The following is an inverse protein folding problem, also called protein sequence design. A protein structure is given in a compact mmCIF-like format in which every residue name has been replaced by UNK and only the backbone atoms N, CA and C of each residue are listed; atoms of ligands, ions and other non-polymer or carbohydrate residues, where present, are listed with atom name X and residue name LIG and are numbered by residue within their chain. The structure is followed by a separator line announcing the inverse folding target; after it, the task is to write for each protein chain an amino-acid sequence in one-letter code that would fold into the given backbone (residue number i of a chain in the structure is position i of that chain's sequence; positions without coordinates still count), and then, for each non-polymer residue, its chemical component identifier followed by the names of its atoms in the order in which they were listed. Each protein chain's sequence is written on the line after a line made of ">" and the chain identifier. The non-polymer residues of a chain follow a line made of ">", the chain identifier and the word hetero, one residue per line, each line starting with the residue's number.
data_IF_207953013480
#
_entry.id   IF_207953013480
#
_cell.length_a   1.000
_cell.length_b   1.000
_cell.length_c   1.000
_cell.angle_alpha   90.00
_cell.angle_beta   90.00
_cell.angle_gamma   90.00
#
_symmetry.space_group_name_H-M   'P 1'
#
loop_
_entity.id
_entity.type
_entity.pdbx_description
1 polymer ?
#
# COMPACT_ATOMS: atom_id res chain seq x y z
N UNK A 1 21.04 3.71 12.34
CA UNK A 1 20.05 4.42 12.99
C UNK A 1 18.61 4.01 13.45
N UNK A 2 18.63 3.24 14.62
CA UNK A 2 17.45 2.30 15.00
C UNK A 2 16.02 2.66 15.22
N UNK A 3 15.95 4.29 15.63
CA UNK A 3 14.69 5.03 16.16
C UNK A 3 14.72 6.04 15.67
N UNK A 4 13.39 6.99 15.20
CA UNK A 4 13.32 8.44 14.81
C UNK A 4 13.72 9.26 16.45
N UNK A 5 14.40 10.26 16.61
CA UNK A 5 14.42 11.70 17.20
C UNK A 5 13.13 11.71 17.47
N UNK A 6 12.99 12.55 18.75
CA UNK A 6 11.65 13.32 19.27
C UNK A 6 11.47 14.33 17.95
N UNK A 7 12.75 14.85 16.98
CA UNK A 7 12.21 15.90 15.72
C UNK A 7 11.55 15.59 14.76
N UNK A 8 12.45 14.38 14.61
CA UNK A 8 11.68 13.45 13.22
C UNK A 8 10.87 13.34 13.69
N UNK A 9 10.07 12.69 14.12
CA UNK A 9 9.09 11.85 14.88
C UNK A 9 7.94 13.14 14.86
N UNK A 10 8.22 13.98 15.59
CA UNK A 10 7.19 15.77 15.69
C UNK A 10 6.87 15.84 13.70
N UNK A 11 8.21 15.57 12.95
CA UNK A 11 8.33 16.63 11.69
C UNK A 11 7.43 15.23 10.81
N UNK A 12 7.36 14.02 11.21
CA UNK A 12 6.47 12.89 10.71
C UNK A 12 4.98 13.13 11.02
N UNK A 13 4.39 13.25 12.02
CA UNK A 13 3.18 13.50 12.21
C UNK A 13 2.78 14.42 11.72
N UNK A 14 3.42 15.90 11.35
CA UNK A 14 2.85 17.00 11.09
C UNK A 14 2.63 17.10 9.59
N UNK A 15 3.89 16.48 8.70
CA UNK A 15 3.93 16.12 7.45
C UNK A 15 2.85 15.05 7.05
N UNK A 16 2.41 13.89 8.11
CA UNK A 16 1.30 13.12 7.02
C UNK A 16 0.05 13.72 7.84
N UNK A 17 0.06 14.48 8.75
CA UNK A 17 -1.25 15.15 9.17
C UNK A 17 -1.35 16.64 8.93
N UNK A 18 -1.48 17.35 8.21
CA UNK A 18 -1.65 18.86 8.09
C UNK A 18 -2.09 19.14 9.31
N UNK A 19 -1.74 20.20 9.81
CA UNK A 19 -2.33 20.85 11.22
C UNK A 19 -4.31 21.27 10.27
N UNK A 20 -5.43 20.61 11.03
CA UNK A 20 -6.65 21.69 11.30
C UNK A 20 -6.59 22.26 12.43
N UNK A 21 -7.52 23.19 12.15
CA UNK A 21 -8.19 23.71 13.77
C UNK A 21 -8.69 23.06 14.44
N UNK A 22 -9.06 21.76 14.73
CA UNK A 22 -10.42 20.91 15.18
C UNK A 22 -8.97 19.88 15.82
N UNK A 23 -7.51 19.71 14.84
CA UNK A 23 -6.99 18.50 15.88
C UNK A 23 -6.34 18.75 17.04
N UNK A 24 -7.19 18.08 18.33
CA UNK A 24 -6.42 18.44 19.13
C UNK A 24 -5.45 17.21 19.96
N UNK A 25 -6.01 15.86 19.77
CA UNK A 25 -5.41 14.51 20.42
C UNK A 25 -5.23 13.72 19.28
N UNK A 26 -3.68 12.64 19.84
CA UNK A 26 -3.32 11.89 19.53
C UNK A 26 -3.28 10.82 19.60
N UNK A 27 -4.29 9.03 18.79
CA UNK A 27 -3.76 8.32 19.86
C UNK A 27 -2.87 6.81 18.97
N UNK A 28 -2.23 6.59 19.61
CA UNK A 28 -1.49 5.24 18.94
C UNK A 28 -2.08 3.68 19.25
N UNK A 29 -2.40 3.28 18.43
CA UNK A 29 -3.22 1.81 18.85
C UNK A 29 -1.87 0.63 17.96
N UNK A 30 -2.42 -0.43 18.97
CA UNK A 30 -1.48 -1.47 18.89
C UNK A 30 -2.01 -2.85 19.22
N UNK A 31 -2.03 -3.92 18.36
CA UNK A 31 -2.44 -5.50 18.65
C UNK A 31 -1.35 -5.78 19.92
N UNK A 32 -2.15 -6.44 20.67
CA UNK A 32 -1.26 -7.59 21.42
C UNK A 32 -1.86 -9.15 20.74
N UNK A 33 -0.62 -9.94 21.23
CA UNK A 33 -0.96 -11.61 20.65
C UNK A 33 -1.75 -12.18 21.71
N UNK A 34 -2.63 -13.00 21.43
CA UNK A 34 -3.56 -13.76 22.57
C UNK A 34 -3.56 -14.77 23.26
N UNK A 35 -1.98 -15.22 22.61
CA UNK A 35 -0.87 -16.15 23.49
C UNK A 35 0.68 -15.57 23.31
N UNK A 36 1.32 -16.37 24.31
CA UNK A 36 2.99 -15.77 23.96
C UNK A 36 3.31 -16.91 22.75
N UNK A 37 2.80 -18.00 21.77
CA UNK A 37 3.52 -18.90 21.16
C UNK A 37 3.53 -18.14 20.19
N UNK A 38 2.09 -17.02 20.08
CA UNK A 38 1.88 -15.85 18.53
C UNK A 38 3.29 -14.63 18.65
N UNK A 39 3.77 -14.45 19.61
CA UNK A 39 4.53 -13.38 19.73
C UNK A 39 5.67 -13.48 19.51
N UNK A 40 5.96 -13.33 18.43
CA UNK A 40 7.22 -13.32 17.22
C UNK A 40 8.14 -11.77 17.96
N UNK A 41 9.45 -11.92 17.54
CA UNK A 41 10.38 -11.01 18.39
C UNK A 41 9.70 -9.35 17.34
N UNK A 42 9.59 -9.89 16.17
CA UNK A 42 9.49 -8.30 15.50
C UNK A 42 7.80 -7.90 16.02
N UNK A 43 7.26 -8.78 16.47
CA UNK A 43 5.72 -7.78 17.23
C UNK A 43 5.94 -7.27 18.28
N UNK A 44 7.12 -8.01 19.41
CA UNK A 44 7.22 -7.55 20.66
C UNK A 44 8.29 -5.78 20.35
N UNK A 45 9.21 -5.91 19.24
CA UNK A 45 9.80 -4.64 18.83
C UNK A 45 8.91 -3.65 18.63
N UNK A 46 7.61 -3.85 17.75
CA UNK A 46 6.50 -3.17 17.15
C UNK A 46 6.12 -2.32 18.30
N UNK A 47 5.33 -3.41 19.26
CA UNK A 47 5.04 -3.34 20.57
C UNK A 47 5.97 -1.80 21.44
N UNK A 48 6.99 -2.44 21.85
CA UNK A 48 8.28 -1.46 22.10
C UNK A 48 8.64 -0.09 21.42
N UNK A 49 8.27 -0.08 20.24
CA UNK A 49 8.25 1.17 18.86
C UNK A 49 7.27 2.19 19.47
N UNK A 50 6.12 1.22 19.53
CA UNK A 50 4.72 2.15 19.72
C UNK A 50 4.74 3.35 20.96
N UNK A 51 5.33 2.25 22.16
CA UNK A 51 5.37 2.52 23.67
C UNK A 51 6.55 4.14 23.89
N UNK A 52 7.66 3.69 23.05
CA UNK A 52 8.63 4.83 22.53
C UNK A 52 8.01 5.84 21.40
N UNK A 53 7.23 5.69 20.66
CA UNK A 53 6.65 6.85 20.18
C UNK A 53 5.83 7.81 21.17
N UNK A 54 5.10 7.00 21.74
CA UNK A 54 4.13 7.44 22.91
C UNK A 54 5.14 8.21 23.57
N UNK A 55 5.47 8.03 24.07
CA UNK A 55 6.66 8.39 25.54
C UNK A 55 7.49 10.17 24.69
N UNK A 56 7.63 9.86 23.05
CA UNK A 56 8.41 11.14 22.57
C UNK A 56 7.27 12.13 22.46
N UNK A 57 6.08 11.99 21.85
CA UNK A 57 5.51 12.70 21.54
C UNK A 57 4.38 13.01 22.55
N UNK A 58 4.22 12.56 23.47
CA UNK A 58 3.83 12.93 24.84
C UNK A 58 4.38 13.97 25.56
N UNK A 59 6.03 13.97 25.32
CA UNK A 59 6.77 15.45 25.49
C UNK A 59 7.51 16.31 24.94
N UNK A 60 6.34 16.06 23.40
CA UNK A 60 6.60 17.07 22.47
C UNK A 60 4.99 17.45 22.32
N UNK A 61 4.29 17.61 23.14
CA UNK A 61 2.56 18.18 22.51
C UNK A 61 2.49 19.69 22.72
N UNK A 62 3.10 20.50 22.91
CA UNK A 62 3.44 21.25 22.81
C UNK A 62 3.64 21.90 20.89
N UNK A 63 4.80 21.43 20.36
CA UNK A 63 5.42 21.47 19.28
C UNK A 63 4.48 21.18 18.49
N UNK A 64 3.88 19.83 18.80
CA UNK A 64 3.21 19.26 17.81
C UNK A 64 1.52 20.41 17.83
N UNK A 65 1.27 21.00 18.68
CA UNK A 65 -0.11 22.05 19.00
C UNK A 65 -1.36 21.29 19.44
N UNK A 66 -1.00 20.01 20.33
CA UNK A 66 -1.72 18.77 20.35
C UNK A 66 -1.98 18.73 22.29
N UNK A 67 -2.90 18.26 22.87
CA UNK A 67 -2.97 18.51 24.72
C UNK A 67 -2.65 17.24 25.04
N UNK A 68 -3.00 15.86 24.50
CA UNK A 68 -2.65 14.48 24.90
C UNK A 68 -2.50 13.92 23.04
N UNK A 69 -1.55 12.71 24.04
CA UNK A 69 -1.38 11.50 23.14
C UNK A 69 -1.38 10.33 24.02
N UNK A 70 -2.25 9.64 23.72
CA UNK A 70 -2.52 8.28 24.39
C UNK A 70 -1.98 7.03 23.39
N UNK A 71 -1.99 5.92 24.41
CA UNK A 71 -1.59 4.49 24.04
C UNK A 71 -2.30 3.34 24.06
N UNK A 72 -3.33 3.11 23.13
CA UNK A 72 -4.54 1.91 23.49
C UNK A 72 -3.99 0.56 22.55
N UNK A 73 -4.22 -0.20 23.73
CA UNK A 73 -3.46 -1.47 23.10
C UNK A 73 -4.91 -2.43 23.10
N UNK A 74 -5.48 -3.08 22.30
CA UNK A 74 -6.18 -4.32 21.77
C UNK A 74 -5.76 -6.02 21.50
N UNK A 75 -6.66 -7.08 22.12
CA UNK A 75 -5.96 -7.98 21.76
C UNK A 75 -6.45 -8.72 20.11
N UNK A 76 -5.52 -9.51 19.67
CA UNK A 76 -5.14 -9.74 18.70
C UNK A 76 -6.40 -9.71 17.46
N UNK A 77 -6.72 -9.39 16.25
CA UNK A 77 -8.30 -9.82 15.62
C UNK A 77 -7.63 -11.25 15.34
N UNK A 78 -6.44 -11.53 15.05
CA UNK A 78 -5.70 -12.68 14.17
C UNK A 78 -5.68 -12.93 12.58
N UNK A 79 -6.71 -11.82 11.84
CA UNK A 79 -6.55 -11.71 10.34
C UNK A 79 -6.67 -10.41 10.01
N UNK A 80 -5.61 -9.81 8.40
CA UNK A 80 -5.74 -8.67 8.86
C UNK A 80 -7.15 -8.00 7.91
N UNK A 81 -7.37 -6.69 8.43
CA UNK A 81 -8.83 -5.83 7.82
C UNK A 81 -9.89 -6.94 8.89
N UNK A 82 -9.96 -7.32 9.60
CA UNK A 82 -10.66 -7.91 10.49
C UNK A 82 -11.12 -6.63 10.91
N UNK A 83 -12.42 -6.28 11.74
CA UNK A 83 -12.84 -5.33 12.76
C UNK A 83 -12.56 -5.11 13.93
N UNK A 84 -12.53 -3.78 14.58
CA UNK A 84 -11.09 -3.78 15.66
C UNK A 84 -12.55 -4.35 16.89
N UNK A 85 -11.53 -4.52 17.83
CA UNK A 85 -13.29 -5.20 18.88
C UNK A 85 -13.37 -4.08 19.38
N UNK A 86 -14.76 -4.07 20.34
CA UNK A 86 -15.55 -3.29 21.33
C UNK A 86 -15.01 -2.58 21.90
N UNK A 87 -13.93 -3.09 22.34
CA UNK A 87 -12.83 -2.29 23.92
C UNK A 87 -11.29 -2.69 23.06
N UNK A 88 -10.59 -1.55 23.62
CA UNK A 88 -9.29 -1.47 24.25
C UNK A 88 -8.73 -0.98 25.65
N UNK A 89 -7.50 -1.39 26.11
CA UNK A 89 -6.85 -0.82 26.70
C UNK A 89 -6.26 0.64 27.13
N UNK A 90 -6.03 1.46 27.53
CA UNK A 90 -5.88 2.51 28.15
C UNK A 90 -4.31 2.79 28.68
N UNK A 91 -3.28 2.46 28.21
CA UNK A 91 -1.56 1.61 28.76
C UNK A 91 -0.74 2.70 28.51
N UNK A 92 -0.21 2.60 29.79
CA UNK A 92 1.39 3.66 30.03
C UNK A 92 2.66 3.39 29.95
N UNK A 93 2.66 1.94 29.45
CA UNK A 93 3.51 0.92 29.16
C UNK A 93 3.21 0.28 28.44
N UNK A 94 5.16 -0.70 28.05
CA UNK A 94 5.13 -1.56 26.66
C UNK A 94 3.81 -2.74 27.05
N UNK A 95 2.97 -2.49 25.77
CA UNK A 95 1.96 -3.35 25.94
C UNK A 95 2.39 -4.61 25.73
N UNK A 96 1.78 -5.51 26.28
CA UNK A 96 1.82 -7.18 26.45
C UNK A 96 0.56 -7.89 26.89
N UNK A 97 0.89 -9.28 27.23
CA UNK A 97 -0.26 -9.77 27.26
C UNK A 97 -0.97 -9.67 28.58
N UNK A 98 -0.11 -9.15 29.57
CA UNK A 98 -1.02 -8.36 30.85
C UNK A 98 -1.51 -7.05 30.66
N UNK A 99 -1.69 -6.44 29.32
CA UNK A 99 -2.14 -5.28 29.34
C UNK A 99 -4.09 -5.44 29.32
N UNK A 100 -4.68 -6.83 29.13
CA UNK A 100 -5.93 -6.86 29.14
C UNK A 100 -6.35 -6.80 31.18
N UNK A 101 -4.84 -5.96 31.83
CA UNK A 101 -5.53 -5.76 32.88
C UNK A 101 -5.43 -4.02 33.38
N UNK A 102 -5.17 -3.72 32.35
CA UNK A 102 -5.26 -2.12 32.20
C UNK A 102 -6.48 -1.25 32.10
N UNK A 103 -6.58 -0.32 32.31
CA UNK A 103 -8.36 0.65 32.21
C UNK A 103 -8.84 0.72 30.83
N UNK A 104 -10.15 0.02 30.79
CA UNK A 104 -10.60 -0.46 29.28
C UNK A 104 -11.28 0.78 29.28
N UNK A 105 -11.50 0.91 27.80
CA UNK A 105 -12.08 2.16 26.70
C UNK A 105 -12.30 1.36 25.73
N UNK A 106 -13.72 2.08 24.84
CA UNK A 106 -14.49 1.66 24.64
C UNK A 106 -13.42 2.65 22.63
N UNK A 107 -13.49 1.69 21.40
CA UNK A 107 -13.29 2.15 20.27
C UNK A 107 -13.86 3.35 19.99
N UNK A 108 -15.42 3.48 20.22
CA UNK A 108 -16.19 4.62 19.84
C UNK A 108 -15.73 5.69 20.53
N UNK A 109 -15.56 5.80 22.26
CA UNK A 109 -14.71 6.64 23.07
C UNK A 109 -13.28 7.38 22.48
N UNK A 110 -12.47 6.64 22.23
CA UNK A 110 -11.34 6.52 21.42
C UNK A 110 -11.38 7.31 19.82
N UNK A 111 -12.38 7.35 19.36
CA UNK A 111 -12.56 7.45 17.94
C UNK A 111 -13.29 9.06 17.80
N UNK A 112 -14.11 9.09 18.95
CA UNK A 112 -14.80 10.52 18.99
C UNK A 112 -14.25 11.43 20.02
N UNK A 113 -13.39 10.92 20.73
CA UNK A 113 -12.20 11.95 21.22
C UNK A 113 -11.04 12.72 20.82
N UNK A 114 -10.18 11.56 19.67
CA UNK A 114 -9.20 11.51 19.13
C UNK A 114 -9.37 11.86 17.83
N UNK A 115 -8.51 12.57 16.95
CA UNK A 115 -8.61 13.53 15.59
C UNK A 115 -7.60 12.60 14.65
N UNK A 116 -6.10 12.66 15.23
CA UNK A 116 -5.75 11.80 14.77
C UNK A 116 -4.80 10.34 15.20
N UNK A 117 -4.39 8.99 14.56
CA UNK A 117 -4.09 8.01 14.49
C UNK A 117 -2.98 7.33 13.83
N UNK A 118 -2.43 6.82 15.03
CA UNK A 118 -0.93 6.08 14.40
C UNK A 118 -1.20 4.54 14.44
N UNK A 119 -1.20 3.70 13.56
CA UNK A 119 -1.42 2.78 14.06
C UNK A 119 -0.23 1.39 13.59
N UNK A 120 0.48 0.95 14.05
CA UNK A 120 1.80 0.42 14.42
C UNK A 120 1.04 -1.09 14.78
N UNK A 121 0.51 -1.53 13.93
CA UNK A 121 -0.21 -2.96 13.60
C UNK A 121 0.28 -4.46 13.38
N UNK A 122 0.10 -5.36 13.91
CA UNK A 122 0.97 -6.78 13.57
C UNK A 122 -0.29 -7.17 12.04
N UNK A 123 -1.41 -7.32 12.78
CA UNK A 123 -2.48 -7.47 11.61
C UNK A 123 -3.01 -6.15 10.96
N UNK A 124 -3.45 -5.80 9.52
CA UNK A 124 -3.86 -4.43 9.34
C UNK A 124 -4.77 -4.15 9.38
N UNK A 125 -5.03 -3.04 10.46
CA UNK A 125 -6.42 -2.01 10.57
C UNK A 125 -6.81 -1.10 9.51
N UNK A 126 -6.16 -1.30 7.96
CA UNK A 126 -6.18 0.06 7.29
C UNK A 126 -8.13 -0.21 6.80
N UNK A 127 -8.87 -1.39 6.71
CA UNK A 127 -10.06 -1.35 6.28
C UNK A 127 -11.15 -0.77 7.66
N UNK A 128 -10.98 -1.43 8.95
CA UNK A 128 -11.75 -0.81 9.79
C UNK A 128 -11.19 0.64 10.57
N UNK A 129 -10.17 1.03 10.14
CA UNK A 129 -9.91 2.54 10.48
C UNK A 129 -10.39 3.17 8.92
N UNK A 130 -10.63 2.95 7.85
CA UNK A 130 -11.40 4.08 6.78
C UNK A 130 -12.78 3.80 7.06
N UNK A 131 -13.00 2.77 7.27
CA UNK A 131 -14.75 2.64 7.27
C UNK A 131 -14.94 3.58 8.96
N UNK A 132 -14.12 3.46 10.41
CA UNK A 132 -14.26 4.43 11.06
C UNK A 132 -14.01 5.73 11.06
N UNK A 133 -12.67 6.24 10.31
CA UNK A 133 -12.25 7.40 9.52
C UNK A 133 -13.75 7.80 9.20
N UNK A 134 -14.11 7.81 8.33
CA UNK A 134 -15.34 7.88 7.56
C UNK A 134 -16.79 8.56 8.40
N UNK A 135 -16.85 7.38 9.59
CA UNK A 135 -18.02 7.27 10.61
C UNK A 135 -17.63 8.54 11.59
N UNK A 136 -16.41 8.96 12.17
CA UNK A 136 -16.11 9.59 13.47
C UNK A 136 -15.83 11.08 13.06
N UNK A 137 -14.83 11.31 11.72
CA UNK A 137 -14.13 12.65 11.10
C UNK A 137 -12.25 12.42 11.56
N UNK A 138 -12.15 11.44 12.16
CA UNK A 138 -10.78 11.00 12.07
C UNK A 138 -9.84 10.96 11.01
N UNK A 139 -8.16 11.26 11.80
CA UNK A 139 -7.68 10.83 10.37
C UNK A 139 -6.23 9.89 10.81
N UNK A 140 -5.77 8.67 9.83
CA UNK A 140 -5.30 7.80 10.44
C UNK A 140 -4.39 7.66 9.77
N UNK A 141 -2.92 6.90 10.00
CA UNK A 141 -1.97 6.17 9.72
C UNK A 141 -1.49 4.66 10.04
N UNK A 142 -2.20 4.16 9.23
CA UNK A 142 -1.91 2.78 9.43
C UNK A 142 -0.45 2.07 8.95
N UNK A 143 0.21 1.23 9.88
CA UNK A 143 1.36 0.68 9.47
C UNK A 143 1.07 -1.10 9.91
N UNK A 144 0.36 -1.42 8.82
CA UNK A 144 0.51 -3.28 8.95
C UNK A 144 1.53 -4.41 8.26
N UNK A 145 1.91 -5.06 9.85
CA UNK A 145 3.20 -5.45 9.94
C UNK A 145 4.39 -4.54 9.87
N UNK A 146 4.46 -3.59 10.47
CA UNK A 146 5.79 -2.52 10.09
C UNK A 146 6.66 -2.77 11.08
N UNK A 147 7.89 -3.35 10.39
CA UNK A 147 9.31 -3.74 10.91
C UNK A 147 10.89 -2.76 11.13
N UNK A 148 11.85 -2.38 11.61
CA UNK A 148 12.80 -1.66 12.11
C UNK A 148 13.23 -1.27 10.79
N UNK A 149 13.47 -2.15 9.70
CA UNK A 149 13.79 -2.23 8.85
C UNK A 149 13.01 -1.34 7.36
N UNK A 150 11.83 -0.62 8.11
CA UNK A 150 10.98 0.06 7.17
C UNK A 150 11.49 1.40 7.81
N UNK A 151 12.07 1.93 9.23
CA UNK A 151 11.98 3.12 9.72
C UNK A 151 12.32 4.37 8.50
N UNK A 152 13.22 4.37 7.62
CA UNK A 152 14.23 4.77 6.85
C UNK A 152 13.05 5.28 5.83
N UNK A 153 11.99 4.59 5.28
CA UNK A 153 10.83 5.28 5.13
C UNK A 153 10.07 6.53 5.56
N UNK A 154 9.82 6.03 7.01
CA UNK A 154 9.63 7.19 7.89
C UNK A 154 10.46 8.55 7.47
N UNK A 155 11.10 8.53 7.22
CA UNK A 155 12.54 9.61 7.21
C UNK A 155 12.61 10.35 6.04
N UNK A 156 11.62 10.32 4.99
CA UNK A 156 11.79 10.71 3.64
C UNK A 156 10.94 12.27 3.59
N UNK A 157 10.70 13.06 3.19
CA UNK A 157 10.19 14.54 2.63
C UNK A 157 8.52 13.84 2.15
N UNK A 158 7.73 13.61 3.11
CA UNK A 158 6.14 13.45 2.57
C UNK A 158 5.37 14.10 1.95
N UNK A 159 6.00 15.79 1.84
CA UNK A 159 5.90 16.86 1.16
C UNK A 159 6.20 16.20 -0.09
N UNK A 160 7.45 16.24 -0.19
CA UNK A 160 7.65 16.11 -1.93
C UNK A 160 6.99 14.87 -2.24
N UNK A 161 7.06 13.69 -1.56
CA UNK A 161 5.89 12.17 -1.99
C UNK A 161 4.63 13.12 -2.53
N UNK A 162 4.35 13.82 -1.99
CA UNK A 162 2.60 14.08 -2.36
C UNK A 162 2.70 14.63 -3.27
N UNK A 163 3.33 15.22 -3.77
CA UNK A 163 3.73 16.40 -4.73
C UNK A 163 3.94 15.39 -5.93
N UNK A 164 4.76 14.44 -5.92
CA UNK A 164 5.14 13.67 -7.16
C UNK A 164 4.11 12.83 -7.17
N UNK A 165 3.37 11.90 -5.80
CA UNK A 165 2.27 11.39 -6.22
C UNK A 165 0.87 12.10 -6.93
N UNK A 166 0.98 13.41 -6.55
CA UNK A 166 -0.06 14.11 -7.12
C UNK A 166 0.18 14.74 -8.63
N UNK A 167 1.29 14.57 -9.16
CA UNK A 167 1.80 15.42 -10.29
C UNK A 167 1.54 13.58 -11.29
N UNK A 168 1.68 12.63 -10.54
CA UNK A 168 1.41 11.19 -11.41
C UNK A 168 -0.29 10.99 -11.78
N UNK A 169 -0.54 11.86 -10.39
CA UNK A 169 -2.36 11.14 -10.78
C UNK A 169 -2.64 12.47 -11.78
N UNK A 170 -2.14 13.33 -11.99
CA UNK A 170 -2.76 14.41 -12.95
C UNK A 170 -2.42 13.60 -14.26
N UNK A 171 -1.59 13.58 -14.43
CA UNK A 171 -1.05 12.37 -15.77
C UNK A 171 -2.20 11.46 -15.94
N UNK A 172 -2.36 10.53 -15.12
CA UNK A 172 -3.14 9.19 -15.18
C UNK A 172 -4.75 9.73 -15.34
N UNK A 173 -5.10 10.85 -14.62
CA UNK A 173 -6.43 11.27 -14.79
C UNK A 173 -6.77 11.53 -16.37
N UNK A 174 -5.85 12.26 -17.45
CA UNK A 174 -5.61 12.46 -18.54
C UNK A 174 -5.47 11.35 -19.27
N UNK A 175 -5.31 10.04 -19.17
CA UNK A 175 -4.57 9.64 -19.57
C UNK A 175 -5.97 8.13 -20.44
N UNK A 176 -6.14 7.71 -21.12
CA UNK A 176 -7.13 6.63 -21.68
C UNK A 176 -5.96 5.35 -22.51
N UNK A 177 -4.88 5.80 -22.25
CA UNK A 177 -4.18 4.17 -22.41
C UNK A 177 -2.46 4.68 -21.79
N UNK A 178 -1.62 2.94 -21.44
CA UNK A 178 -0.79 3.21 -21.38
C UNK A 178 0.31 1.85 -22.06
N UNK A 179 1.33 2.45 -22.86
CA UNK A 179 2.26 1.52 -23.24
C UNK A 179 3.25 1.86 -22.52
N UNK A 180 3.31 0.06 -22.37
CA UNK A 180 4.39 -0.52 -21.60
C UNK A 180 5.53 -1.61 -22.10
N UNK A 181 6.79 -1.26 -22.44
CA UNK A 181 7.85 -1.80 -23.60
C UNK A 181 8.68 -2.33 -22.28
N UNK A 182 8.98 -3.79 -22.00
CA UNK A 182 9.98 -4.18 -21.26
C UNK A 182 11.01 -4.93 -22.05
N UNK A 183 11.94 -5.43 -21.45
CA UNK A 183 13.42 -5.86 -22.02
C UNK A 183 13.32 -7.16 -20.85
N UNK A 184 13.17 -8.64 -21.31
CA UNK A 184 13.32 -9.72 -20.52
C UNK A 184 14.08 -10.38 -21.15
N UNK A 185 16.04 -10.38 -20.68
CA UNK A 185 16.88 -10.45 -21.32
C UNK A 185 17.21 -10.14 -22.56
N UNK A 186 16.94 -10.79 -23.37
CA UNK A 186 17.05 -10.13 -25.17
C UNK A 186 16.03 -10.20 -25.32
N UNK A 187 14.91 -10.26 -24.99
CA UNK A 187 13.47 -10.24 -25.15
C UNK A 187 12.94 -9.35 -24.81
N UNK A 188 12.37 -8.73 -26.06
CA UNK A 188 11.24 -7.19 -26.33
C UNK A 188 9.75 -7.65 -25.89
N UNK A 189 9.45 -6.97 -25.06
CA UNK A 189 7.70 -7.67 -24.88
C UNK A 189 7.01 -5.99 -24.91
N UNK A 190 5.99 -6.27 -24.95
CA UNK A 190 5.27 -4.96 -25.09
C UNK A 190 3.35 -5.51 -24.54
N UNK A 191 3.13 -4.46 -23.47
CA UNK A 191 1.63 -4.16 -23.03
C UNK A 191 0.98 -2.99 -23.15
N UNK A 192 -0.04 -3.22 -24.32
CA UNK A 192 -0.74 -1.97 -23.92
C UNK A 192 -1.86 -2.25 -22.88
N UNK A 193 -2.35 -1.16 -21.84
CA UNK A 193 -3.01 -1.36 -20.67
C UNK A 193 -4.12 0.02 -21.23
N UNK A 194 -5.74 -0.52 -21.39
CA UNK A 194 -6.30 0.54 -21.54
C UNK A 194 -7.29 1.08 -20.30
N UNK A 195 -6.99 2.53 -20.49
CA UNK A 195 -7.15 3.06 -19.03
C UNK A 195 -8.67 4.06 -19.44
N UNK A 196 -9.43 3.83 -20.27
CA UNK A 196 -10.72 4.69 -20.21
C UNK A 196 -11.04 4.65 -19.03
N UNK A 197 -12.19 5.53 -18.84
CA UNK A 197 -13.29 6.02 -18.03
C UNK A 197 -12.84 5.46 -16.40
N UNK A 198 -11.34 5.64 -16.16
CA UNK A 198 -10.89 4.92 -14.74
C UNK A 198 -9.84 6.16 -14.28
N UNK A 199 -10.24 6.76 -13.22
CA UNK A 199 -9.33 7.58 -12.65
C UNK A 199 -8.01 7.18 -12.00
N UNK A 200 -7.27 8.19 -12.04
CA UNK A 200 -5.74 7.90 -11.33
C UNK A 200 -5.88 8.44 -9.20
N UNK A 201 -5.29 7.27 -8.63
CA UNK A 201 -5.57 7.24 -7.26
C UNK A 201 -4.10 7.70 -6.68
N UNK A 202 -3.92 8.76 -6.02
CA UNK A 202 -2.65 9.18 -4.85
C UNK A 202 -3.10 8.14 -3.53
N UNK A 203 -1.48 7.72 -3.29
CA UNK A 203 -1.08 7.36 -2.14
C UNK A 203 -0.24 7.79 -1.76
N UNK A 204 0.03 9.23 -1.13
CA UNK A 204 1.08 9.47 -1.03
C UNK A 204 1.82 9.27 0.81
N UNK A 205 0.74 8.61 1.34
CA UNK A 205 0.97 8.60 3.34
C UNK A 205 0.81 9.89 3.57
N UNK A 206 0.09 11.15 2.93
CA UNK A 206 -0.58 12.06 3.74
C UNK A 206 -2.16 12.10 4.22
N UNK A 207 -2.99 13.13 5.26
CA UNK A 207 -4.00 12.66 5.59
C UNK A 207 -4.16 14.19 5.48
N UNK A 208 -4.51 14.91 4.86
CA UNK A 208 -4.98 16.03 5.02
C UNK A 208 -6.50 16.27 4.78
N UNK A 209 -7.24 15.44 4.74
CA UNK A 209 -8.63 15.39 4.84
C UNK A 209 -9.23 14.73 6.10
N UNK A 210 -10.36 15.16 6.95
CA UNK A 210 -10.81 14.36 7.82
C UNK A 210 -11.90 13.09 7.30
N UNK A 211 -11.66 12.36 7.92
CA UNK A 211 -12.17 10.92 7.91
C UNK A 211 -11.34 10.19 6.43
N UNK A 212 -10.08 10.32 6.57
CA UNK A 212 -9.11 9.87 5.91
C UNK A 212 -8.41 8.58 6.47
N UNK A 213 -7.97 7.38 6.02
CA UNK A 213 -7.38 7.00 6.73
C UNK A 213 -6.34 5.68 5.41
N UNK A 214 -5.12 5.74 5.68
CA UNK A 214 -4.44 4.66 4.80
C UNK A 214 -3.00 4.54 4.98
N UNK A 215 -2.23 3.82 4.19
CA UNK A 215 -0.67 3.17 4.89
C UNK A 215 -0.02 4.16 5.05
N UNK A 216 0.83 4.20 6.22
CA UNK A 216 2.65 4.67 6.01
C UNK A 216 3.76 3.47 6.43
N UNK A 217 4.57 3.43 5.94
CA UNK A 217 5.13 4.23 4.49
C UNK A 217 3.73 4.48 3.01
N UNK A 218 4.13 5.13 2.27
CA UNK A 218 3.64 4.95 1.68
C UNK A 218 4.36 5.75 0.55
N UNK A 219 3.93 6.04 -0.64
CA UNK A 219 4.72 6.64 -1.74
C UNK A 219 4.57 5.74 -3.37
N UNK A 220 2.98 5.96 -3.46
CA UNK A 220 2.41 5.94 -4.97
C UNK A 220 1.54 6.20 -5.54
N UNK A 221 1.21 6.17 -6.64
CA UNK A 221 -0.04 6.54 -7.84
C UNK A 221 -0.52 5.27 -8.20
N UNK A 222 -1.75 5.03 -8.21
CA UNK A 222 -1.98 3.65 -8.89
C UNK A 222 -3.36 4.15 -9.48
N UNK A 223 -3.93 3.39 -10.98
CA UNK A 223 -4.92 3.01 -11.84
C UNK A 223 -5.45 1.77 -12.39
N UNK A 224 -6.50 1.13 -12.09
CA UNK A 224 -7.18 -0.05 -12.06
C UNK A 224 -7.44 0.25 -13.72
N UNK A 225 -6.46 -0.57 -14.50
CA UNK A 225 -7.20 -0.89 -16.16
C UNK A 225 -8.97 -0.75 -16.26
N UNK A 226 -9.16 -0.35 -17.60
CA UNK A 226 -10.76 -0.98 -17.77
C UNK A 226 -10.74 -2.35 -18.13
N UNK A 227 -11.47 -3.00 -17.68
CA UNK A 227 -11.86 -4.41 -17.05
C UNK A 227 -12.94 -4.84 -18.23
N UNK A 228 -13.91 -3.71 -19.20
CA UNK A 228 -14.80 -4.03 -19.70
C UNK A 228 -16.44 -4.09 -19.36
N UNK A 229 -16.43 -3.63 -18.19
CA UNK A 229 -17.92 -3.47 -17.64
C UNK A 229 -18.57 -2.29 -18.24
N UNK A 230 -17.86 -1.75 -19.18
CA UNK A 230 -18.97 -0.16 -19.45
C UNK A 230 -19.83 -0.41 -21.15
N UNK A 231 -19.72 -2.06 -21.66
CA UNK A 231 -20.59 -2.41 -22.64
C UNK A 231 -19.48 -2.50 -23.99
N UNK A 232 -18.09 -1.44 -24.16
CA UNK A 232 -17.13 -1.63 -24.84
C UNK A 232 -16.21 -2.95 -24.30
N UNK A 233 -15.56 -3.72 -25.28
CA UNK A 233 -14.28 -4.66 -24.41
C UNK A 233 -13.30 -3.95 -24.07
N UNK A 234 -12.29 -4.35 -23.35
CA UNK A 234 -11.32 -3.90 -22.66
C UNK A 234 -10.24 -3.65 -23.98
N UNK A 235 -9.43 -2.96 -24.12
CA UNK A 235 -8.33 -3.05 -25.02
C UNK A 235 -7.07 -3.58 -24.49
N UNK A 236 -6.90 -3.55 -23.27
CA UNK A 236 -5.75 -4.18 -22.38
C UNK A 236 -5.29 -5.34 -23.18
N UNK A 237 -3.87 -5.93 -23.62
CA UNK A 237 -3.47 -6.57 -24.45
C UNK A 237 -1.94 -6.85 -24.56
N UNK A 238 -1.30 -8.14 -24.66
CA UNK A 238 0.15 -7.83 -25.21
C UNK A 238 0.39 -9.30 -24.61
N UNK A 239 1.89 -8.89 -24.53
CA UNK A 239 3.06 -9.87 -23.66
C UNK A 239 3.55 -9.05 -22.23
N UNK A 240 3.41 -9.96 -20.98
CA UNK A 240 3.65 -9.21 -19.89
C UNK A 240 4.77 -10.30 -19.35
N UNK A 241 6.05 -9.71 -19.43
CA UNK A 241 7.22 -10.83 -18.85
C UNK A 241 6.92 -10.71 -16.87
N UNK A 242 7.02 -11.62 -16.61
CA UNK A 242 7.11 -11.88 -14.88
C UNK A 242 8.36 -12.67 -14.71
N UNK A 243 9.28 -12.02 -13.85
CA UNK A 243 10.32 -13.21 -12.82
C UNK A 243 9.67 -13.93 -11.99
N UNK A 244 9.77 -14.76 -12.01
CA UNK A 244 9.77 -15.82 -10.69
C UNK A 244 10.83 -16.82 -10.33
N UNK A 245 11.46 -16.23 -9.27
CA UNK A 245 12.89 -17.22 -8.76
C UNK A 245 14.19 -17.13 -9.92
N UNK A 246 14.58 -17.60 -11.01
CA UNK A 246 15.32 -17.67 -11.86
C UNK A 246 14.74 -17.76 -13.11
N UNK A 247 13.25 -17.80 -13.20
CA UNK A 247 12.57 -18.09 -14.26
C UNK A 247 11.93 -16.81 -15.23
N UNK A 248 11.85 -16.93 -16.29
CA UNK A 248 10.79 -15.73 -16.79
C UNK A 248 9.50 -16.10 -17.80
N UNK A 249 8.41 -15.46 -17.06
CA UNK A 249 7.33 -16.03 -17.44
C UNK A 249 6.11 -15.17 -18.36
N UNK A 250 6.50 -15.72 -19.47
CA UNK A 250 5.77 -14.60 -20.23
C UNK A 250 4.26 -14.53 -20.43
N UNK A 251 3.50 -13.77 -19.90
CA UNK A 251 2.15 -13.99 -19.95
C UNK A 251 1.54 -13.21 -21.08
N UNK A 252 0.53 -14.13 -21.84
CA UNK A 252 -0.42 -13.73 -22.89
C UNK A 252 -1.62 -12.70 -22.26
N UNK A 253 -1.74 -11.25 -22.44
CA UNK A 253 -2.86 -10.81 -22.10
C UNK A 253 -3.60 -10.22 -23.23
N UNK A 254 -5.37 -10.82 -23.01
CA UNK A 254 -6.00 -10.40 -23.60
C UNK A 254 -7.39 -9.58 -22.55
N UNK A 255 -7.96 -8.78 -23.48
CA UNK A 255 -9.16 -8.21 -23.14
C UNK A 255 -8.87 -8.05 -21.18
N UNK A 256 -7.97 -7.27 -20.59
CA UNK A 256 -7.63 -7.38 -19.11
C UNK A 256 -7.44 -8.56 -18.78
N UNK A 257 -6.83 -9.49 -18.77
CA UNK A 257 -6.89 -10.89 -18.31
C UNK A 257 -5.77 -11.54 -19.42
N UNK A 258 -4.64 -11.99 -18.17
CA UNK A 258 -4.01 -12.81 -18.69
C UNK A 258 -4.58 -14.59 -18.95
N UNK A 259 -4.48 -14.70 -20.10
CA UNK A 259 -5.13 -15.54 -20.93
C UNK A 259 -4.38 -16.99 -20.77
N UNK A 260 -3.26 -16.98 -21.13
CA UNK A 260 -2.11 -17.99 -20.82
C UNK A 260 -0.76 -17.81 -20.55
N UNK A 261 0.11 -18.84 -20.73
CA UNK A 261 1.89 -18.58 -20.89
C UNK A 261 2.10 -19.14 -22.03
N UNK A 262 3.27 -18.09 -22.53
CA UNK A 262 3.89 -18.20 -24.05
C UNK A 262 5.45 -19.22 -23.06
N UNK A 263 5.74 -19.45 -22.29
CA UNK A 263 7.07 -19.84 -21.92
C UNK A 263 6.65 -21.28 -21.41
N UNK A 264 7.41 -21.97 -21.51
CA UNK A 264 7.40 -23.51 -21.04
C UNK A 264 8.06 -24.17 -19.92
N UNK A 265 9.27 -23.16 -19.29
CA UNK A 265 9.65 -23.47 -17.82
C UNK A 265 8.76 -24.40 -16.74
N UNK A 266 9.64 -24.40 -15.66
CA UNK A 266 8.85 -24.79 -14.69
C UNK A 266 7.25 -23.78 -13.92
N UNK A 267 7.86 -22.53 -13.65
CA UNK A 267 7.21 -21.73 -13.30
C UNK A 267 5.99 -21.26 -14.39
N UNK A 268 6.51 -21.23 -15.12
CA UNK A 268 5.58 -20.94 -16.59
C UNK A 268 4.56 -22.19 -16.76
N UNK A 269 4.78 -23.40 -16.36
CA UNK A 269 3.75 -24.31 -16.35
C UNK A 269 2.88 -24.11 -14.87
N UNK A 270 3.47 -24.23 -13.97
CA UNK A 270 2.79 -23.48 -12.70
C UNK A 270 1.52 -22.53 -12.87
N UNK A 271 2.39 -21.48 -13.22
CA UNK A 271 1.29 -20.55 -13.85
C UNK A 271 0.77 -20.54 -14.68
N UNK A 272 0.58 -21.14 -15.90
CA UNK A 272 -0.42 -21.93 -16.57
C UNK A 272 -1.63 -22.42 -15.93
N UNK A 273 -1.02 -23.29 -15.43
CA UNK A 273 -2.30 -24.42 -14.20
C UNK A 273 -2.91 -23.84 -13.48
N UNK A 274 -2.28 -22.72 -12.72
CA UNK A 274 -2.62 -21.79 -11.74
C UNK A 274 -3.98 -20.55 -12.97
N UNK A 275 -3.84 -20.39 -13.55
CA UNK A 275 -4.57 -19.34 -14.27
C UNK A 275 -5.97 -20.35 -14.73
N UNK A 276 -5.58 -21.75 -15.06
CA UNK A 276 -6.51 -22.63 -15.46
C UNK A 276 -7.39 -22.76 -14.17
N UNK A 277 -6.83 -22.92 -13.55
CA UNK A 277 -7.86 -23.57 -11.69
C UNK A 277 -8.35 -22.26 -11.50
N UNK A 278 -7.74 -21.00 -11.45
CA UNK A 278 -8.29 -19.85 -11.01
C UNK A 278 -8.23 -18.70 -12.10
N UNK A 279 -9.11 -18.38 -12.81
CA UNK A 279 -9.20 -17.77 -14.01
C UNK A 279 -8.97 -16.03 -13.45
N UNK A 280 -9.67 -15.85 -12.47
CA UNK A 280 -10.10 -14.50 -11.90
C UNK A 280 -8.25 -13.80 -11.09
N UNK A 281 -7.37 -14.54 -11.00
CA UNK A 281 -6.20 -13.89 -10.62
C UNK A 281 -5.82 -13.65 -11.89
N UNK A 282 -5.76 -14.37 -13.37
CA UNK A 282 -5.25 -13.84 -14.61
C UNK A 282 -5.97 -11.58 -14.74
N UNK A 283 -6.70 -11.51 -13.65
CA UNK A 283 -7.23 -9.86 -14.16
C UNK A 283 -6.19 -9.32 -13.70
N UNK A 284 -5.95 -8.08 -15.08
CA UNK A 284 -5.07 -7.06 -14.59
C UNK A 284 -5.33 -5.99 -13.64
N UNK A 285 -4.96 -5.95 -12.62
CA UNK A 285 -5.58 -5.35 -11.06
C UNK A 285 -5.44 -3.65 -10.91
N UNK A 286 -4.46 -3.43 -11.13
CA UNK A 286 -3.52 -1.95 -10.89
C UNK A 286 -2.21 -2.08 -12.24
N UNK A 287 -1.92 -0.95 -11.98
CA UNK A 287 -0.82 0.04 -12.67
C UNK A 287 -0.30 0.63 -11.59
N UNK A 288 -0.09 0.57 -10.77
CA UNK A 288 0.97 0.94 -9.73
C UNK A 288 2.18 1.42 -9.91
N UNK A 289 2.12 2.92 -9.65
CA UNK A 289 3.55 3.93 -10.12
C UNK A 289 4.13 4.50 -8.27
N UNK A 290 5.06 3.30 -7.96
CA UNK A 290 5.93 3.85 -6.62
C UNK A 290 7.22 4.86 -6.92
N UNK A 291 7.55 5.40 -6.21
CA UNK A 291 8.40 6.69 -6.31
C UNK A 291 9.44 6.43 -5.29
N UNK A 292 9.09 5.56 -4.03
CA UNK A 292 10.05 5.65 -3.15
C UNK A 292 11.59 4.84 -3.48
N UNK A 293 11.88 4.53 -4.29
CA UNK A 293 13.77 4.10 -4.76
C UNK A 293 14.27 5.40 -5.06
N UNK A 294 13.77 6.85 -5.50
CA UNK A 294 14.78 7.86 -5.49
C UNK A 294 14.58 8.85 -4.46
N UNK A 295 13.86 7.99 -3.18
CA UNK A 295 14.69 8.65 -1.93
C UNK A 295 15.53 8.16 -0.99
N UNK A 296 16.48 6.98 -2.50
CA UNK A 296 17.42 6.10 -1.23
C UNK A 296 16.65 5.04 -0.77
N UNK A 297 15.39 5.08 -1.04
CA UNK A 297 15.18 3.49 -0.19
C UNK A 297 15.31 2.35 -1.05
N UNK A 298 15.51 1.32 -0.33
CA UNK A 298 15.84 -0.57 -0.74
C UNK A 298 14.88 -1.35 -0.61
N UNK A 299 15.06 -2.55 -1.60
CA UNK A 299 13.52 -3.86 -0.59
C UNK A 299 13.99 -4.22 0.33
N UNK A 300 13.28 -4.59 0.89
CA UNK A 300 13.51 -5.09 2.58
C UNK A 300 12.84 -6.82 2.55
N UNK A 301 12.18 -6.97 1.33
CA UNK A 301 11.38 -8.29 1.58
C UNK A 301 9.90 -8.41 2.19
N UNK A 302 9.12 -6.76 2.43
CA UNK A 302 7.74 -6.80 2.77
C UNK A 302 6.91 -5.68 1.87
N UNK A 303 6.36 -6.00 1.29
CA UNK A 303 5.16 -5.74 0.09
C UNK A 303 4.59 -4.42 0.50
N UNK A 304 4.40 -4.42 2.11
CA UNK A 304 3.70 -2.71 1.84
C UNK A 304 4.71 -1.44 1.82
N UNK A 305 5.93 -1.74 1.92
CA UNK A 305 7.34 -0.64 1.35
C UNK A 305 7.89 -1.32 -0.26
N UNK A 306 7.56 -2.57 -0.56
CA UNK A 306 8.73 -2.62 -1.53
C UNK A 306 7.61 -2.29 -2.77
N UNK A 307 6.44 -2.46 -3.01
CA UNK A 307 5.55 -2.02 -4.28
C UNK A 307 5.64 -1.01 -3.95
N UNK A 308 6.11 0.44 -3.00
CA UNK A 308 5.84 1.72 -3.23
C UNK A 308 7.25 2.39 -4.04
N UNK A 309 8.29 1.40 -3.86
CA UNK A 309 9.48 1.42 -4.85
C UNK A 309 9.79 1.61 -6.26
N UNK A 310 8.66 1.13 -6.77
CA UNK A 310 9.07 1.31 -8.60
C UNK A 310 7.46 1.05 -8.80
N UNK A 311 7.57 1.02 -10.17
CA UNK A 311 6.42 0.94 -10.86
C UNK A 311 6.16 -0.57 -10.98
N UNK A 312 5.13 -1.22 -10.77
CA UNK A 312 4.32 -2.44 -10.25
C UNK A 312 3.05 -2.48 -11.16
N UNK A 313 2.97 -3.81 -11.25
CA UNK A 313 1.54 -4.10 -12.24
C UNK A 313 0.95 -5.58 -11.55
N UNK A 314 -0.04 -5.43 -10.62
CA UNK A 314 -0.87 -6.09 -10.22
C UNK A 314 -1.79 -7.27 -10.92
N UNK A 315 -2.03 -8.66 -10.15
CA UNK A 315 -2.68 -9.65 -10.76
C UNK A 315 -4.12 -9.74 -9.71
N UNK A 316 -5.28 -9.87 -10.55
CA UNK A 316 -6.12 -10.75 -9.13
C UNK A 316 -7.01 -9.45 -8.79
N UNK A 317 -7.70 -9.45 -7.52
CA UNK A 317 -9.00 -8.67 -7.13
C UNK A 317 -8.52 -7.28 -7.13
N UNK A 318 -9.59 -6.16 -7.60
CA UNK A 318 -9.24 -5.03 -8.34
C UNK A 318 -11.08 -3.58 -7.64
N UNK A 319 -11.67 -4.52 -7.22
CA UNK A 319 -12.49 -3.70 -6.51
C UNK A 319 -12.32 -3.05 -5.46
N UNK A 320 -11.99 -3.42 -4.95
CA UNK A 320 -11.05 -2.35 -4.02
C UNK A 320 -10.72 -1.16 -3.91
N UNK A 321 -9.69 -1.33 -5.33
CA UNK A 321 -9.32 0.06 -6.03
C UNK A 321 -9.90 0.61 -6.72
N UNK A 322 -11.61 0.20 -6.97
CA UNK A 322 -11.87 0.86 -8.55
C UNK A 322 -12.14 0.26 -9.79
N UNK A 323 -12.01 -1.29 -9.70
CA UNK A 323 -11.78 -2.19 -10.68
C UNK A 323 -13.65 -2.71 -10.52
N UNK A 324 -13.87 -4.10 -11.16
CA UNK A 324 -15.00 -4.96 -11.23
C UNK A 324 -15.05 -6.23 -10.44
N UNK A 325 -13.74 -6.98 -10.49
CA UNK A 325 -13.23 -7.82 -10.43
C UNK A 325 -13.17 -8.19 -8.16
N UNK A 326 -14.35 -8.69 -8.06
CA UNK A 326 -14.34 -8.94 -6.80
C UNK A 326 -14.16 -10.36 -6.25
N UNK A 327 -14.14 -10.12 -4.59
CA UNK A 327 -13.28 -11.86 -4.47
C UNK A 327 -14.80 -13.07 -5.01
N UNK A 328 -16.26 -12.50 -5.13
CA UNK A 328 -16.79 -13.55 -5.86
C UNK A 328 -16.38 -14.13 -7.61
N UNK A 329 -15.62 -13.75 -8.13
CA UNK A 329 -15.22 -13.88 -9.11
C UNK A 329 -14.09 -15.11 -8.82
N UNK A 330 -13.58 -15.52 -8.01
CA UNK A 330 -12.62 -16.69 -7.82
C UNK A 330 -13.26 -17.54 -6.74
N UNK A 331 -12.58 -18.86 -7.30
CA UNK A 331 -13.50 -20.08 -7.21
C UNK A 331 -13.67 -20.44 -5.04
N UNK A 332 -12.92 -19.77 -4.41
CA UNK A 332 -12.79 -19.75 -3.02
C UNK A 332 -12.44 -18.22 -2.38
N UNK A 333 -12.97 -18.56 -0.78
CA UNK A 333 -11.97 -17.48 -0.36
C UNK A 333 -10.53 -17.04 -0.14
N UNK A 334 -10.31 -18.49 0.13
CA UNK A 334 -8.93 -18.65 0.13
C UNK A 334 -8.12 -18.09 -1.16
N UNK A 335 -8.52 -18.10 -2.26
CA UNK A 335 -7.95 -17.67 -3.26
C UNK A 335 -8.25 -16.77 -3.68
N UNK A 336 -8.26 -15.94 -2.84
CA UNK A 336 -8.93 -14.10 -3.72
C UNK A 336 -7.26 -13.69 -3.50
N UNK A 337 -7.22 -13.52 -4.15
CA UNK A 337 -5.64 -12.38 -4.53
C UNK A 337 -5.58 -11.33 -4.88
N UNK A 338 -4.28 -10.51 -4.32
CA UNK A 338 -4.21 -9.09 -5.10
C UNK A 338 -2.45 -9.35 -5.11
N UNK A 339 -2.07 -9.37 -6.13
CA UNK A 339 -0.15 -9.64 -6.73
C UNK A 339 0.34 -8.70 -7.20
N UNK A 340 1.39 -7.92 -6.71
CA UNK A 340 2.16 -7.01 -7.25
C UNK A 340 3.37 -7.38 -7.41
N UNK A 341 3.51 -7.16 -8.90
CA UNK A 341 4.75 -7.58 -9.61
C UNK A 341 5.73 -6.39 -9.95
N UNK A 342 6.61 -6.22 -8.90
CA UNK A 342 7.34 -4.78 -8.97
C UNK A 342 8.61 -5.27 -9.77
N UNK A 343 8.59 -3.74 -10.84
CA UNK A 343 9.48 -3.76 -12.26
C UNK A 343 10.65 -2.94 -11.55
N UNK A 344 11.60 -3.56 -11.02
CA UNK A 344 12.50 -3.05 -10.47
C UNK A 344 13.87 -3.50 -10.68
N UNK A 345 14.77 -3.28 -10.87
CA UNK A 345 16.16 -4.66 -11.26
C UNK A 345 16.51 -4.59 -10.00
N UNK A 346 16.34 -4.38 -8.73
CA UNK A 346 16.60 -5.25 -7.39
C UNK A 346 15.83 -6.21 -7.43
N UNK A 347 14.45 -6.79 -7.66
CA UNK A 347 13.56 -7.42 -7.15
C UNK A 347 13.51 -8.27 -8.29
N UNK A 348 12.90 -8.10 -9.73
CA UNK A 348 13.04 -8.46 -11.43
C UNK A 348 14.48 -8.21 -11.57
N UNK A 349 15.56 -8.94 -11.67
CA UNK A 349 16.74 -8.53 -11.77
C UNK A 349 16.97 -9.38 -13.59
N UNK A 350 16.16 -9.54 -14.10
CA UNK A 350 15.98 -9.93 -15.32
C UNK A 350 14.94 -8.81 -16.37
N UNK A 351 14.25 -8.49 -15.96
CA UNK A 351 13.55 -7.59 -16.52
C UNK A 351 13.60 -6.09 -16.56
N UNK A 352 13.81 -5.59 -17.04
CA UNK A 352 14.07 -3.65 -17.36
C UNK A 352 12.41 -3.41 -17.83
N UNK A 353 11.90 -2.12 -17.33
CA UNK A 353 10.77 -1.24 -17.97
C UNK A 353 12.02 -0.34 -19.22
N UNK A 354 12.06 -0.53 -20.44
CA UNK A 354 12.37 0.04 -21.14
C UNK A 354 11.71 1.51 -21.58
N UNK A 355 10.45 1.20 -21.20
CA UNK A 355 9.72 2.61 -22.20
C UNK A 355 8.40 2.08 -21.55
N UNK A 356 7.55 3.72 -21.09
CA UNK A 356 6.14 3.64 -20.33
C UNK A 356 5.70 4.92 -21.09
N UNK A 357 4.61 4.76 -21.47
CA UNK A 357 4.07 6.08 -22.78
C UNK A 357 2.70 6.21 -22.38
N UNK A 358 2.13 7.04 -20.96
CA UNK A 358 0.99 7.47 -20.97
C UNK A 358 0.54 8.69 -22.53
N UNK A 359 -0.74 7.47 -22.94
CA UNK A 359 -1.82 8.31 -24.06
C UNK A 359 -2.63 8.89 -23.61
N UNK A 360 -2.91 10.18 -24.03
CA UNK A 360 -4.28 10.98 -23.67
C UNK A 360 -5.13 10.87 -24.90
N UNK A 361 -6.29 11.59 -25.07
CA UNK A 361 -7.58 11.40 -25.57
C UNK A 361 -7.62 11.95 -27.32
N UNK A 362 -6.65 12.73 -27.00
CA UNK A 362 -6.07 13.58 -28.30
C UNK A 362 -4.90 12.39 -29.02
N UNK A 363 -4.55 11.45 -28.30
CA UNK A 363 -3.40 10.57 -28.65
C UNK A 363 -1.95 11.11 -28.92
N UNK A 364 -1.74 12.32 -27.95
CA UNK A 364 -0.57 12.65 -27.11
C UNK A 364 -0.29 11.95 -26.93
N UNK A 365 1.43 11.65 -26.89
CA UNK A 365 1.97 10.92 -25.64
C UNK A 365 3.01 10.96 -25.07
N UNK A 366 2.96 10.81 -23.75
CA UNK A 366 3.58 11.16 -22.80
C UNK A 366 4.99 10.03 -22.44
N UNK A 367 6.05 10.19 -22.41
CA UNK A 367 7.11 9.26 -21.67
C UNK A 367 7.40 9.51 -20.33
N UNK A 368 6.26 8.68 -19.58
CA UNK A 368 6.75 8.51 -17.97
C UNK A 368 8.23 7.48 -17.13
N UNK A 369 8.12 6.69 -17.97
CA UNK A 369 9.53 5.86 -17.62
C UNK A 369 10.41 5.17 -18.79
N UNK A 370 11.37 5.65 -18.74
CA UNK A 370 12.72 5.14 -19.42
C UNK A 370 13.53 4.49 -18.83
N UNK A 371 14.02 3.40 -19.19
CA UNK A 371 14.92 2.43 -18.62
C UNK A 371 15.28 2.21 -17.35
N UNK A 372 13.56 2.37 -17.05
CA UNK A 372 13.53 1.92 -14.85
C UNK A 372 13.46 3.38 -14.61
N UNK A 373 13.73 4.22 -14.98
CA UNK A 373 13.46 5.45 -14.02
C UNK A 373 12.68 6.37 -14.62
N UNK A 374 12.09 6.96 -13.79
CA UNK A 374 11.11 7.98 -13.89
C UNK A 374 11.46 9.67 -14.63
N UNK A 375 11.02 9.90 -15.55
CA UNK A 375 11.41 11.51 -16.46
C UNK A 375 10.77 12.57 -15.52
N UNK A 376 9.65 12.09 -14.87
CA UNK A 376 8.68 13.36 -14.40
C UNK A 376 8.59 14.03 -13.44
N UNK A 377 9.86 13.92 -12.57
CA UNK A 377 10.28 13.63 -10.91
C UNK A 377 11.56 14.63 -10.77
#
# INVERSE_FOLDING_TARGET
>A
MQKLSKDELIQLVKAVFPQLPQDNKLAIIVDVPNSPQEDKSSWAARRQLAYEWFCELQSGLSELGLSDVSLVAYPSVGMNNADLPEYGHAVSAIPDLSTSLSAKVTFAEIFTSHQLFLAPTQYSATAPMKLNAKKYGFRAATMPGFALNMMPALRIDYGLVNERCQLMKQKLDAAVGADVFFRADDKECHTYFDLRFRPGHASSGRFPDPGTAGNLPSGETFIVPYEGEKGEPSQTQGVLPVQFDDEIVLFKIQANNAVGVLTDGVKSREQADYLRREPAYGNMAELGFGILADFGLEPIGEILLDEKLAFHIAFGRSDHFGGVTGAARFSSPKTVVHIDYIYSPKIQRRISVSNLDLISKDATRETIIQHDKYLIF
#
